data_IF_926748212142
#
_entry.id   IF_926748212142
#
_cell.length_a   1.000
_cell.length_b   1.000
_cell.length_c   1.000
_cell.angle_alpha   90.00
_cell.angle_beta   90.00
_cell.angle_gamma   90.00
#
_symmetry.space_group_name_H-M   'P 1'
#
loop_
_entity.id
_entity.type
_entity.pdbx_description
1 polymer ?
#
# COMPACT_ATOMS: atom_id res chain seq x y z
N UNK A 1 -2.81 -2.19 8.96
CA UNK A 1 -4.19 -2.53 9.22
C UNK A 1 -4.80 -3.83 9.09
N UNK A 2 -4.80 -3.59 7.83
CA UNK A 2 -6.01 -5.07 7.48
C UNK A 2 -5.68 -6.86 8.15
N UNK A 3 -4.14 -6.94 9.13
CA UNK A 3 -3.91 -7.76 9.43
C UNK A 3 -4.31 -7.96 10.87
N UNK A 4 -4.08 -6.09 11.77
CA UNK A 4 -4.83 -6.46 12.38
C UNK A 4 -5.91 -6.41 12.98
N UNK A 5 -6.75 -5.89 12.15
CA UNK A 5 -8.40 -6.29 12.15
C UNK A 5 -8.62 -8.03 11.48
N UNK A 6 -8.10 -8.57 10.81
CA UNK A 6 -8.02 -10.19 10.80
C UNK A 6 -7.79 -10.82 11.91
N UNK A 7 -6.76 -10.64 12.61
CA UNK A 7 -6.32 -11.10 13.58
C UNK A 7 -7.40 -10.81 15.07
N UNK A 8 -7.84 -9.78 15.02
CA UNK A 8 -8.75 -9.53 16.02
C UNK A 8 -9.93 -10.23 15.92
N UNK A 9 -10.52 -10.55 14.59
CA UNK A 9 -11.71 -11.05 13.87
C UNK A 9 -11.78 -12.17 14.06
N UNK A 10 -10.57 -13.21 13.96
CA UNK A 10 -9.89 -14.42 14.32
C UNK A 10 -10.20 -14.51 16.08
N UNK A 11 -10.12 -13.55 16.86
CA UNK A 11 -10.07 -14.25 17.98
C UNK A 11 -10.92 -14.12 18.70
N UNK A 12 -12.20 -13.56 17.81
CA UNK A 12 -13.59 -12.61 18.41
C UNK A 12 -14.66 -14.10 18.45
N UNK A 13 -14.70 -14.84 17.42
CA UNK A 13 -15.59 -15.93 17.16
C UNK A 13 -14.76 -16.83 16.21
N UNK A 14 -15.26 -18.14 16.01
CA UNK A 14 -14.96 -19.14 15.23
C UNK A 14 -15.30 -19.00 14.09
N UNK A 15 -14.45 -18.54 12.88
CA UNK A 15 -15.06 -18.49 11.91
C UNK A 15 -13.88 -19.50 11.17
N UNK A 16 -14.60 -20.20 10.07
CA UNK A 16 -14.05 -21.27 9.26
C UNK A 16 -13.07 -20.76 8.53
N UNK A 17 -13.33 -19.54 7.73
CA UNK A 17 -12.12 -19.09 6.72
C UNK A 17 -12.19 -17.06 7.09
N UNK A 18 -11.18 -16.70 6.95
CA UNK A 18 -10.98 -15.21 7.15
C UNK A 18 -10.19 -15.49 5.79
N UNK A 19 -11.09 -13.99 4.75
CA UNK A 19 -10.87 -13.51 3.45
C UNK A 19 -9.99 -13.12 3.26
N UNK A 20 -8.72 -12.38 3.05
CA UNK A 20 -8.16 -11.03 3.03
C UNK A 20 -8.08 -10.93 1.18
N UNK A 21 -8.80 -9.39 0.91
CA UNK A 21 -8.82 -9.40 -0.69
C UNK A 21 -7.84 -8.25 -0.76
N UNK A 22 -7.10 -8.09 -1.58
CA UNK A 22 -6.08 -7.18 -2.28
C UNK A 22 -5.86 -7.18 -3.98
N UNK A 23 -4.82 -6.40 -3.83
CA UNK A 23 -4.35 -6.07 -5.40
C UNK A 23 -3.51 -8.06 -5.49
N UNK A 24 -2.99 -8.08 -6.97
CA UNK A 24 -2.11 -9.61 -7.10
C UNK A 24 -1.23 -9.19 -6.66
N UNK A 25 -0.52 -8.05 -6.93
CA UNK A 25 0.84 -7.83 -6.11
C UNK A 25 1.05 -7.89 -4.41
N UNK A 26 -0.09 -7.23 -3.69
CA UNK A 26 -0.18 -7.04 -2.71
C UNK A 26 -0.07 -8.17 -2.12
N UNK A 27 -1.46 -9.52 -2.74
CA UNK A 27 -1.21 -10.68 -1.97
C UNK A 27 -0.26 -11.11 -1.98
N UNK A 28 0.97 -11.11 -3.06
CA UNK A 28 2.05 -11.94 -2.71
C UNK A 28 2.83 -11.81 -1.40
N UNK A 29 2.73 -10.38 -1.00
CA UNK A 29 3.62 -10.08 0.52
C UNK A 29 2.57 -10.45 1.43
N UNK A 30 1.19 -10.08 1.29
CA UNK A 30 0.01 -10.39 2.13
C UNK A 30 0.75 -12.32 2.73
N UNK A 31 0.81 -12.49 2.23
CA UNK A 31 0.81 -14.54 2.48
C UNK A 31 1.94 -14.05 2.63
N UNK A 32 3.10 -13.74 3.10
CA UNK A 32 4.56 -14.27 3.45
C UNK A 32 4.08 -13.90 4.64
N UNK A 33 2.99 -12.56 5.13
CA UNK A 33 3.02 -11.91 6.45
C UNK A 33 2.40 -12.86 7.14
N UNK A 34 1.36 -13.36 6.50
CA UNK A 34 0.46 -14.04 7.31
C UNK A 34 -0.44 -15.46 6.48
N UNK A 35 0.10 -16.29 6.21
CA UNK A 35 -0.17 -17.49 5.57
C UNK A 35 -0.98 -18.23 6.12
N UNK A 36 -1.27 -17.62 7.40
CA UNK A 36 -2.95 -18.71 7.92
C UNK A 36 -4.27 -17.95 7.55
N UNK A 37 -3.91 -17.09 6.36
CA UNK A 37 -5.38 -16.65 6.06
C UNK A 37 -5.73 -17.09 4.50
N UNK A 38 -7.08 -17.07 4.07
CA UNK A 38 -7.17 -17.04 2.59
C UNK A 38 -7.20 -15.85 1.90
N UNK A 39 -6.63 -15.74 0.76
CA UNK A 39 -6.70 -14.59 -0.58
C UNK A 39 -7.57 -14.37 -1.84
N UNK A 40 -8.16 -13.44 -1.97
CA UNK A 40 -9.08 -13.23 -2.98
C UNK A 40 -8.44 -12.00 -4.18
N UNK A 41 -8.36 -12.45 -4.67
CA UNK A 41 -7.93 -10.96 -5.97
C UNK A 41 -8.91 -10.12 -5.39
N UNK A 42 -8.41 -8.57 -5.96
CA UNK A 42 -9.62 -7.85 -6.04
C UNK A 42 -9.71 -7.09 -7.40
N UNK A 43 -11.38 -6.52 -7.23
CA UNK A 43 -11.79 -6.12 -8.03
C UNK A 43 -11.62 -4.52 -8.70
N UNK A 44 -11.97 -4.04 -9.63
CA UNK A 44 -12.05 -2.83 -10.17
C UNK A 44 -13.01 -1.85 -9.26
N UNK A 45 -14.10 -2.70 -8.76
CA UNK A 45 -15.10 -1.99 -7.42
C UNK A 45 -14.60 -2.78 -6.70
N UNK A 46 -15.51 -2.19 -4.94
CA UNK A 46 -15.84 -3.02 -4.43
C UNK A 46 -16.60 -4.22 -4.11
N UNK A 47 -17.93 -4.04 -4.99
CA UNK A 47 -18.15 -5.15 -5.30
C UNK A 47 -17.88 -6.16 -6.05
N UNK A 48 -17.05 -6.27 -6.88
CA UNK A 48 -16.27 -7.22 -7.97
C UNK A 48 -15.65 -8.19 -6.75
N UNK A 49 -14.98 -7.21 -6.02
CA UNK A 49 -13.70 -7.72 -4.62
C UNK A 49 -14.59 -8.34 -3.59
N UNK A 50 -15.55 -8.24 -3.88
CA UNK A 50 -16.49 -9.24 -2.77
C UNK A 50 -17.26 -10.37 -3.16
N UNK A 51 -17.17 -10.19 -4.64
CA UNK A 51 -18.12 -11.14 -5.56
C UNK A 51 -16.80 -12.35 -5.98
N UNK A 52 -15.40 -12.09 -5.63
CA UNK A 52 -14.27 -12.61 -6.01
C UNK A 52 -14.04 -13.53 -4.41
N UNK A 53 -14.27 -12.77 -3.54
CA UNK A 53 -14.00 -13.20 -1.84
C UNK A 53 -15.09 -14.21 -2.03
N UNK A 54 -16.52 -14.01 -2.44
CA UNK A 54 -17.57 -14.71 -2.16
C UNK A 54 -17.61 -15.88 -2.99
N UNK A 55 -16.36 -16.63 -4.00
CA UNK A 55 -16.15 -17.59 -4.94
C UNK A 55 -15.83 -18.52 -3.89
N UNK A 56 -14.82 -18.00 -2.70
CA UNK A 56 -14.92 -19.29 -1.87
C UNK A 56 -15.39 -19.29 -0.82
N UNK A 57 -16.36 -19.03 -0.11
CA UNK A 57 -16.99 -18.95 0.50
C UNK A 57 -18.35 -20.23 0.39
N UNK A 58 -18.04 -21.20 1.34
CA UNK A 58 -19.27 -22.29 0.99
C UNK A 58 -19.95 -22.23 2.31
N UNK A 59 -19.72 -21.69 3.46
CA UNK A 59 -20.47 -21.47 4.41
C UNK A 59 -21.81 -21.01 4.32
N UNK A 60 -23.15 -21.24 5.26
CA UNK A 60 -24.37 -21.12 5.21
C UNK A 60 -24.15 -18.95 5.16
N UNK A 61 -23.58 -19.05 5.90
CA UNK A 61 -23.49 -17.34 6.23
C UNK A 61 -22.00 -15.92 6.09
N UNK A 62 -21.48 -15.38 5.39
CA UNK A 62 -20.54 -14.50 5.41
C UNK A 62 -20.62 -13.26 5.99
N UNK A 63 -19.21 -12.67 7.09
CA UNK A 63 -19.52 -11.94 7.29
C UNK A 63 -18.65 -10.70 6.64
N UNK A 64 -19.01 -9.35 6.23
CA UNK A 64 -18.36 -8.58 5.47
C UNK A 64 -17.77 -7.36 6.32
N UNK A 65 -16.47 -6.76 5.99
CA UNK A 65 -16.19 -6.08 6.42
C UNK A 65 -15.11 -4.86 5.53
N UNK A 66 -14.82 -3.57 6.26
CA UNK A 66 -14.22 -2.76 5.45
C UNK A 66 -12.83 -3.16 6.39
N UNK A 67 -11.25 -3.44 5.50
CA UNK A 67 -10.20 -2.97 6.36
C UNK A 67 -9.96 -1.86 7.02
N UNK A 68 -10.38 -1.20 6.91
CA UNK A 68 -10.48 0.46 7.51
C UNK A 68 -11.37 0.91 8.76
N UNK A 69 -11.80 -0.22 9.19
CA UNK A 69 -12.75 -0.80 10.62
C UNK A 69 -11.71 -1.41 11.82
N UNK A 70 -10.68 -0.84 11.82
CA UNK A 70 -9.86 -1.14 13.41
C UNK A 70 -10.53 -1.59 14.50
N UNK A 71 -11.38 -0.58 14.98
CA UNK A 71 -12.02 -0.53 16.40
C UNK A 71 -13.33 -1.60 16.33
N UNK A 72 -13.58 -2.41 15.25
CA UNK A 72 -14.52 -3.27 15.63
C UNK A 72 -14.39 -4.17 16.69
N UNK A 73 -15.31 -4.46 17.86
CA UNK A 73 -15.55 -5.02 18.72
C UNK A 73 -15.79 -6.39 18.63
N UNK A 74 -15.35 -6.97 19.63
CA UNK A 74 -16.03 -8.65 20.09
C UNK A 74 -17.27 -8.47 20.25
N UNK A 75 -17.94 -7.71 20.89
CA UNK A 75 -19.24 -7.20 21.25
C UNK A 75 -20.13 -7.18 20.57
N UNK A 76 -19.87 -6.47 19.28
CA UNK A 76 -20.85 -6.33 17.80
C UNK A 76 -20.66 -7.25 16.84
N UNK A 77 -19.32 -8.17 17.00
CA UNK A 77 -19.48 -9.55 16.20
C UNK A 77 -20.31 -10.11 17.05
N UNK A 78 -20.36 -10.31 18.67
CA UNK A 78 -21.19 -11.30 19.05
C UNK A 78 -22.74 -10.67 18.87
N UNK A 79 -23.05 -9.87 18.69
CA UNK A 79 -24.34 -9.08 18.65
C UNK A 79 -24.92 -9.88 17.14
N UNK A 80 -23.94 -9.75 15.87
CA UNK A 80 -24.86 -9.99 14.39
C UNK A 80 -24.29 -11.65 14.46
N UNK A 81 -23.64 -12.11 15.29
CA UNK A 81 -23.95 -14.08 15.31
C UNK A 81 -25.17 -14.12 15.95
N UNK A 82 -25.61 -13.65 17.11
CA UNK A 82 -27.01 -14.16 18.24
C UNK A 82 -27.99 -13.51 16.97
N UNK A 83 -27.79 -12.80 16.05
CA UNK A 83 -29.05 -12.64 15.53
C UNK A 83 -29.16 -12.79 13.95
N UNK A 84 -28.25 -13.87 13.63
CA UNK A 84 -28.10 -14.25 12.22
C UNK A 84 -29.19 -15.13 11.80
N UNK A 85 -30.49 -15.47 12.64
CA UNK A 85 -31.53 -16.32 11.99
C UNK A 85 -32.34 -15.31 12.22
N UNK A 86 -32.45 -13.97 12.50
CA UNK A 86 -33.94 -13.13 12.57
C UNK A 86 -34.20 -12.56 10.83
N UNK A 87 -32.86 -12.30 10.25
CA UNK A 87 -33.31 -12.12 8.75
C UNK A 87 -32.15 -12.38 7.75
N UNK A 88 -32.19 -12.25 6.67
CA UNK A 88 -31.13 -12.56 5.64
C UNK A 88 -30.09 -11.94 5.85
N UNK A 89 -29.62 -10.69 6.24
CA UNK A 89 -29.02 -9.72 6.21
C UNK A 89 -28.60 -8.64 7.71
N UNK A 90 -28.30 -8.91 8.53
CA UNK A 90 -27.84 -8.51 10.11
C UNK A 90 -26.97 -6.84 9.76
N UNK A 91 -27.73 -5.99 10.46
CA UNK A 91 -26.77 -4.95 9.67
C UNK A 91 -26.51 -3.89 11.62
N UNK A 92 -24.78 -3.53 11.39
CA UNK A 92 -25.12 -2.54 12.80
C UNK A 92 -25.58 -1.20 12.05
N UNK A 93 -26.43 -0.38 13.07
CA UNK A 93 -26.66 0.67 13.00
C UNK A 93 -26.44 1.72 14.13
N UNK A 94 -25.67 2.76 13.70
CA UNK A 94 -25.53 4.02 14.96
C UNK A 94 -26.83 5.21 14.66
N UNK A 95 -27.23 5.31 15.45
CA UNK A 95 -28.53 6.85 15.93
C UNK A 95 -27.55 7.74 15.42
N UNK A 96 -28.41 8.64 14.65
CA UNK A 96 -27.47 10.11 14.13
C UNK A 96 -28.06 11.30 15.54
N UNK A 97 -26.72 11.44 16.08
CA UNK A 97 -26.74 12.16 17.06
C UNK A 97 -27.13 13.84 16.67
N UNK A 98 -26.44 14.36 15.96
CA UNK A 98 -26.37 15.29 15.00
C UNK A 98 -27.85 16.05 14.23
N UNK A 99 -28.19 17.15 13.92
CA UNK A 99 -29.79 17.62 13.42
C UNK A 99 -28.73 17.21 11.62
N UNK A 100 -29.89 17.16 10.78
CA UNK A 100 -29.18 16.39 9.51
C UNK A 100 -30.10 17.11 8.58
N UNK A 101 -29.62 17.77 7.55
CA UNK A 101 -30.33 18.43 6.49
C UNK A 101 -30.34 17.57 5.29
N UNK A 102 -31.23 17.19 4.34
CA UNK A 102 -31.69 16.24 3.43
C UNK A 102 -32.24 17.09 2.19
N UNK A 103 -31.76 17.21 1.17
CA UNK A 103 -32.05 18.02 -0.26
C UNK A 103 -32.54 19.05 0.26
N UNK A 104 -31.91 20.37 1.46
CA UNK A 104 -32.27 21.40 1.56
C UNK A 104 -33.12 21.59 3.07
N UNK A 105 -33.49 20.95 3.43
CA UNK A 105 -34.75 20.03 4.41
C UNK A 105 -34.03 19.62 5.68
N UNK A 106 -34.82 20.12 6.69
CA UNK A 106 -34.71 19.04 7.93
C UNK A 106 -35.24 17.57 8.05
N UNK A 107 -34.08 17.12 8.32
CA UNK A 107 -34.54 15.27 8.54
C UNK A 107 -34.97 15.13 9.71
N UNK A 108 -36.10 14.23 10.32
CA UNK A 108 -36.35 13.34 11.04
C UNK A 108 -34.74 12.81 11.81
N UNK A 109 -34.06 12.91 12.32
CA UNK A 109 -32.63 12.23 13.11
C UNK A 109 -33.19 11.16 13.58
N UNK A 110 -34.55 10.96 14.55
CA UNK A 110 -35.15 9.62 15.30
C UNK A 110 -34.99 8.78 13.98
N UNK A 111 -35.72 8.97 12.63
CA UNK A 111 -35.77 8.26 11.66
C UNK A 111 -35.07 7.31 10.82
N UNK A 112 -33.55 8.35 11.48
CA UNK A 112 -31.93 8.31 10.58
C UNK A 112 -31.05 7.28 11.29
N UNK A 113 -30.45 6.37 10.34
CA UNK A 113 -29.41 5.31 10.82
C UNK A 113 -28.22 5.60 10.19
N UNK A 114 -27.00 5.57 10.94
CA UNK A 114 -25.92 4.95 10.09
C UNK A 114 -25.41 3.73 9.83
N UNK A 115 -25.57 3.23 9.13
CA UNK A 115 -24.97 1.63 8.33
C UNK A 115 -23.52 1.85 8.60
N UNK A 116 -22.88 0.58 9.41
CA UNK A 116 -21.75 0.47 9.70
C UNK A 116 -20.84 -0.93 9.01
N UNK A 117 -20.29 -1.24 8.82
CA UNK A 117 -19.85 -3.09 8.87
C UNK A 117 -19.05 -2.94 9.75
N UNK A 118 -19.04 -4.56 10.59
CA UNK A 118 -19.46 -5.35 9.75
C UNK A 118 -20.76 -6.10 9.37
N UNK A 119 -21.14 -6.69 8.23
CA UNK A 119 -22.73 -6.52 7.69
C UNK A 119 -22.71 -8.24 7.80
N UNK A 120 -23.65 -9.23 8.38
CA UNK A 120 -23.49 -10.71 8.49
C UNK A 120 -24.58 -11.15 7.57
N UNK A 121 -24.54 -11.76 6.24
CA UNK A 121 -24.97 -11.72 5.46
C UNK A 121 -25.73 -13.72 5.22
N UNK A 122 -26.62 -14.04 4.49
CA UNK A 122 -26.97 -15.14 3.93
C UNK A 122 -26.20 -15.10 2.54
N UNK A 123 -25.15 -16.22 2.83
CA UNK A 123 -24.31 -16.68 2.00
C UNK A 123 -24.57 -16.83 0.37
N UNK A 124 -25.64 -17.94 0.08
CA UNK A 124 -26.44 -18.18 -1.17
C UNK A 124 -27.66 -16.45 -1.96
N UNK A 125 -27.92 -15.73 -1.02
CA UNK A 125 -28.55 -15.09 -1.59
C UNK A 125 -28.06 -13.51 -1.51
N UNK A 126 -26.95 -13.59 -0.81
CA UNK A 126 -25.60 -12.26 -1.47
C UNK A 126 -25.21 -12.65 -2.63
N UNK A 127 -24.48 -13.86 -2.66
CA UNK A 127 -24.24 -14.40 -4.10
C UNK A 127 -25.06 -13.88 -5.50
N UNK A 128 -26.41 -14.46 -4.97
CA UNK A 128 -27.05 -14.28 -5.95
C UNK A 128 -27.84 -12.94 -6.03
N UNK A 129 -27.90 -12.15 -5.04
CA UNK A 129 -28.22 -10.27 -5.67
C UNK A 129 -27.07 -9.87 -6.49
N UNK A 130 -25.69 -10.00 -5.95
CA UNK A 130 -24.54 -9.65 -6.80
C UNK A 130 -24.64 -10.16 -8.37
N UNK A 131 -25.10 -11.30 -8.68
CA UNK A 131 -25.16 -11.59 -9.71
C UNK A 131 -25.86 -10.72 -10.96
N UNK A 132 -26.94 -9.93 -10.57
CA UNK A 132 -27.52 -9.19 -11.21
C UNK A 132 -27.20 -8.14 -11.99
N UNK A 133 -26.03 -7.28 -11.84
CA UNK A 133 -24.48 -6.86 -12.45
C UNK A 133 -25.52 -4.84 -11.84
N UNK A 134 -26.53 -4.90 -10.57
CA UNK A 134 -26.44 -3.97 -10.36
C UNK A 134 -25.30 -3.53 -9.31
N UNK A 135 -25.08 -2.01 -9.54
CA UNK A 135 -24.55 -1.51 -8.22
C UNK A 135 -25.14 -1.37 -6.82
N UNK A 136 -24.43 -1.75 -5.70
CA UNK A 136 -25.51 -1.79 -4.12
C UNK A 136 -24.19 -0.75 -3.39
N UNK A 137 -24.33 0.04 -2.72
CA UNK A 137 -23.29 0.24 -1.39
C UNK A 137 -23.09 -0.03 -0.78
N UNK A 138 -23.74 -1.33 -0.15
CA UNK A 138 -23.29 -1.92 0.85
C UNK A 138 -24.14 -3.39 0.69
N UNK A 139 -24.13 -4.59 1.46
CA UNK A 139 -24.50 -5.31 1.52
C UNK A 139 -25.89 -6.09 1.96
N UNK A 140 -26.26 -5.38 2.87
CA UNK A 140 -27.63 -5.11 2.64
C UNK A 140 -28.75 -4.49 1.93
N UNK A 141 -28.19 -3.70 0.76
CA UNK A 141 -28.95 -2.76 -0.30
C UNK A 141 -29.04 -4.07 -0.69
N UNK A 142 -28.03 -4.80 -1.53
CA UNK A 142 -27.86 -6.20 -2.48
C UNK A 142 -29.11 -7.00 -1.86
N UNK A 143 -29.12 -7.40 -0.67
CA UNK A 143 -30.16 -8.15 0.17
C UNK A 143 -31.47 -7.95 -0.29
N UNK A 144 -31.56 -6.71 0.12
CA UNK A 144 -32.67 -5.48 -0.23
C UNK A 144 -33.56 -5.85 -1.42
N UNK A 145 -32.58 -5.58 -2.52
CA UNK A 145 -33.25 -5.70 -4.08
C UNK A 145 -33.47 -7.15 -4.59
N UNK A 146 -33.68 -7.69 -3.76
CA UNK A 146 -33.65 -9.26 -4.38
C UNK A 146 -35.12 -9.59 -3.27
N UNK A 147 -35.77 -8.83 -2.48
CA UNK A 147 -36.79 -9.05 -1.24
C UNK A 147 -36.00 -9.98 0.07
N UNK A 148 -34.71 -9.89 0.06
CA UNK A 148 -34.14 -10.30 1.13
C UNK A 148 -34.97 -9.48 2.46
N UNK A 149 -34.82 -10.28 3.64
CA UNK A 149 -35.14 -9.30 4.84
C UNK A 149 -33.78 -8.95 5.42
N UNK A 150 -33.98 -7.34 6.08
CA UNK A 150 -33.09 -6.92 6.67
C UNK A 150 -33.64 -6.57 8.07
N UNK A 151 -32.33 -6.81 9.05
CA UNK A 151 -32.80 -6.67 10.56
C UNK A 151 -31.64 -5.88 11.21
N UNK A 152 -32.03 -5.31 11.93
CA UNK A 152 -30.78 -4.27 12.51
C UNK A 152 -30.43 -4.70 14.11
N UNK A 153 -28.96 -4.56 14.56
CA UNK A 153 -28.32 -4.30 15.39
C UNK A 153 -28.02 -2.87 16.10
N UNK A 154 -27.13 -2.75 17.11
CA UNK A 154 -26.76 -1.73 17.46
C UNK A 154 -25.90 -1.81 17.41
N UNK A 155 -24.95 -0.21 16.74
CA UNK A 155 -23.54 -0.60 16.15
C UNK A 155 -22.82 0.14 17.06
N UNK A 156 -21.48 0.02 16.57
CA UNK A 156 -20.25 0.53 17.32
C UNK A 156 -19.56 1.81 17.02
N UNK A 157 -19.48 2.65 17.70
CA UNK A 157 -18.96 4.08 17.76
C UNK A 157 -17.31 3.99 17.01
N UNK A 158 -16.90 2.60 17.89
CA UNK A 158 -15.25 2.57 17.41
C UNK A 158 -14.82 1.83 16.26
N UNK A 159 -16.36 1.22 15.57
CA UNK A 159 -16.40 0.47 14.72
C UNK A 159 -15.98 1.55 13.05
N UNK A 160 -15.52 2.95 13.76
CA UNK A 160 -15.59 3.85 12.54
C UNK A 160 -14.96 3.19 11.17
N UNK A 161 -15.31 4.01 10.11
CA UNK A 161 -14.66 3.78 8.79
C UNK A 161 -12.65 4.96 8.95
N UNK A 162 -11.90 4.55 9.14
CA UNK A 162 -10.83 5.60 8.59
C UNK A 162 -10.87 6.25 6.82
N UNK A 163 -11.27 6.97 6.96
CA UNK A 163 -11.24 7.71 5.27
C UNK A 163 -10.49 8.85 5.18
N UNK A 164 -10.40 9.22 5.92
CA UNK A 164 -8.87 10.74 6.01
C UNK A 164 -7.97 10.53 7.12
N UNK A 165 -7.10 10.85 6.81
CA UNK A 165 -5.80 10.83 7.04
C UNK A 165 -5.68 11.61 8.99
N UNK A 166 -6.82 12.48 9.13
CA UNK A 166 -7.02 12.98 9.87
C UNK A 166 -7.90 11.49 11.26
N UNK A 167 -8.37 10.85 10.72
CA UNK A 167 -9.02 9.95 11.03
C UNK A 167 -8.15 8.88 12.31
N UNK A 168 -6.60 8.63 11.69
CA UNK A 168 -5.40 7.92 12.08
C UNK A 168 -5.65 8.25 14.04
N UNK A 169 -5.73 9.38 14.29
CA UNK A 169 -5.67 10.05 15.47
C UNK A 169 -6.52 9.60 16.43
N UNK A 170 -7.88 8.79 16.31
CA UNK A 170 -8.97 8.17 16.35
C UNK A 170 -8.38 6.91 17.02
N UNK A 171 -7.15 6.36 16.49
CA UNK A 171 -6.47 5.12 16.82
C UNK A 171 -6.28 5.12 18.40
N UNK A 172 -5.65 6.03 18.99
CA UNK A 172 -5.09 6.14 20.10
C UNK A 172 -6.26 5.94 20.88
N UNK A 173 -7.66 6.22 20.91
CA UNK A 173 -9.08 6.33 21.47
C UNK A 173 -9.43 4.57 21.78
N UNK A 174 -8.83 3.96 20.90
CA UNK A 174 -9.39 2.63 20.84
C UNK A 174 -7.70 1.75 21.22
N UNK A 175 -6.73 2.64 22.00
CA UNK A 175 -5.76 1.34 22.41
C UNK A 175 -4.61 1.21 21.90
N UNK A 176 -4.48 1.81 20.20
CA UNK A 176 -3.19 1.57 19.09
C UNK A 176 -2.73 2.42 20.21
N UNK A 177 -0.96 1.52 20.16
CA UNK A 177 0.40 2.16 20.33
C UNK A 177 0.84 3.07 18.56
N UNK A 178 1.15 3.99 18.96
CA UNK A 178 1.77 4.50 17.83
C UNK A 178 2.82 3.16 17.63
N UNK A 179 3.44 3.33 16.20
CA UNK A 179 4.41 2.24 15.61
C UNK A 179 5.94 2.59 16.36
N UNK A 180 6.35 1.77 16.57
CA UNK A 180 7.78 2.12 16.87
C UNK A 180 8.25 2.65 16.42
N UNK A 181 9.69 3.77 17.28
CA UNK A 181 11.15 4.16 16.48
C UNK A 181 11.75 3.74 15.83
N UNK A 182 11.82 2.21 15.81
CA UNK A 182 13.06 1.57 14.97
C UNK A 182 13.32 2.31 13.61
N UNK A 183 13.97 2.54 13.23
CA UNK A 183 15.05 2.74 11.58
C UNK A 183 15.53 1.70 10.69
N UNK A 184 14.81 1.41 9.78
CA UNK A 184 15.54 0.30 9.15
C UNK A 184 16.65 0.89 7.43
N UNK A 185 17.49 0.13 7.52
CA UNK A 185 18.35 0.24 6.83
C UNK A 185 18.29 -0.69 5.57
N UNK A 186 18.57 -0.31 4.41
CA UNK A 186 18.61 -1.02 3.13
C UNK A 186 20.18 -0.54 2.32
N UNK A 187 20.78 -1.61 1.83
CA UNK A 187 21.66 -1.23 0.71
C UNK A 187 21.65 -1.96 -0.50
N UNK A 188 21.88 -0.82 -1.99
CA UNK A 188 21.50 -1.77 -3.06
C UNK A 188 23.33 -1.71 -3.75
N UNK A 189 23.37 -2.17 -5.16
CA UNK A 189 24.53 -2.17 -5.88
C UNK A 189 24.14 -2.32 -6.93
N UNK A 190 24.54 -2.05 -7.85
CA UNK A 190 24.26 -2.02 -9.53
C UNK A 190 25.18 -1.79 -10.31
N UNK A 191 25.85 -2.50 -11.35
CA UNK A 191 27.07 -2.51 -12.37
C UNK A 191 26.17 -2.19 -14.11
N UNK A 192 26.81 -0.74 -14.73
CA UNK A 192 26.78 -1.34 -16.10
C UNK A 192 27.51 -1.19 -16.66
N UNK A 193 27.39 -2.21 -17.92
CA UNK A 193 28.92 -2.16 -19.11
C UNK A 193 27.93 -0.37 -20.17
N UNK A 194 29.78 -0.24 -19.98
CA UNK A 194 29.48 0.15 -21.19
C UNK A 194 29.17 0.12 -23.01
N UNK A 195 28.93 1.00 -23.68
CA UNK A 195 28.18 0.29 -25.04
C UNK A 195 29.31 1.52 -26.27
N UNK A 196 28.77 1.69 -27.10
CA UNK A 196 29.14 3.03 -28.19
C UNK A 196 27.76 4.04 -28.08
N UNK A 197 27.96 5.56 -27.69
CA UNK A 197 26.83 6.60 -27.39
C UNK A 197 27.56 8.09 -27.09
N UNK A 198 26.93 8.68 -26.60
CA UNK A 198 27.62 9.72 -26.69
C UNK A 198 26.86 10.62 -24.97
N UNK A 199 26.40 9.50 -24.50
CA UNK A 199 25.57 10.10 -22.96
C UNK A 199 25.56 8.93 -22.19
N UNK A 200 25.62 9.32 -20.62
CA UNK A 200 24.97 8.36 -19.47
C UNK A 200 24.08 9.54 -19.05
N UNK A 201 23.21 8.03 -18.53
CA UNK A 201 22.32 8.97 -17.59
C UNK A 201 22.78 8.38 -16.01
N UNK A 202 22.50 9.22 -15.35
CA UNK A 202 22.94 9.12 -14.00
C UNK A 202 22.16 9.77 -12.98
N UNK A 203 21.12 9.16 -11.96
CA UNK A 203 20.20 10.20 -10.95
C UNK A 203 19.32 11.03 -11.64
N UNK A 204 18.84 10.69 -13.00
CA UNK A 204 17.94 11.44 -13.95
C UNK A 204 18.64 12.29 -14.60
N UNK A 205 20.07 12.57 -14.38
CA UNK A 205 20.65 13.79 -15.66
C UNK A 205 21.10 13.42 -16.48
N UNK A 206 20.82 13.33 -17.46
CA UNK A 206 21.67 13.24 -18.71
C UNK A 206 23.13 14.05 -19.10
N UNK A 207 24.70 12.77 -18.77
CA UNK A 207 25.53 13.57 -19.02
C UNK A 207 26.18 12.97 -20.27
N UNK A 208 26.90 14.24 -21.09
CA UNK A 208 27.91 13.97 -21.82
C UNK A 208 28.85 13.11 -21.89
N UNK A 209 29.01 11.96 -22.25
CA UNK A 209 30.23 11.24 -22.08
C UNK A 209 30.44 10.56 -23.57
N UNK A 210 31.80 10.04 -23.97
CA UNK A 210 32.42 9.25 -24.94
C UNK A 210 31.34 8.12 -25.41
N UNK A 211 31.11 7.53 -24.60
CA UNK A 211 30.30 5.87 -24.55
C UNK A 211 28.75 6.32 -23.94
N UNK A 212 28.11 5.05 -24.48
CA UNK A 212 26.98 5.15 -23.69
C UNK A 212 26.30 3.80 -22.84
N UNK A 213 25.59 3.51 -22.18
CA UNK A 213 25.05 2.65 -21.26
C UNK A 213 24.50 1.06 -21.94
N UNK A 214 25.04 0.13 -22.13
CA UNK A 214 24.47 -1.18 -21.97
C UNK A 214 23.12 -1.45 -21.11
N UNK A 215 22.16 -1.29 -21.27
CA UNK A 215 21.16 -1.43 -20.34
C UNK A 215 19.66 -1.96 -21.14
N UNK A 216 19.12 -2.52 -20.24
CA UNK A 216 16.91 -2.08 -20.82
C UNK A 216 16.73 -1.56 -20.43
N UNK A 217 16.72 -0.55 -19.39
CA UNK A 217 15.97 0.85 -18.89
C UNK A 217 17.33 1.63 -19.93
N UNK A 218 16.99 3.13 -19.16
CA UNK A 218 18.06 4.57 -19.42
C UNK A 218 19.31 4.06 -18.91
N UNK A 219 19.70 3.17 -17.71
CA UNK A 219 20.75 2.75 -18.02
C UNK A 219 21.00 3.24 -16.43
N UNK A 220 20.00 3.88 -15.91
CA UNK A 220 20.44 4.65 -14.46
C UNK A 220 21.17 3.84 -13.18
N UNK A 221 22.54 3.16 -13.39
CA UNK A 221 22.42 1.92 -12.28
C UNK A 221 22.32 3.01 -11.13
N UNK A 222 22.47 4.09 -10.51
CA UNK A 222 22.69 4.88 -9.02
C UNK A 222 21.46 4.87 -8.70
N UNK A 223 20.03 5.10 -9.62
CA UNK A 223 18.45 4.92 -9.20
C UNK A 223 18.50 3.43 -9.21
N UNK A 224 18.74 2.63 -9.69
CA UNK A 224 18.37 1.04 -9.32
C UNK A 224 19.21 0.61 -8.26
N UNK A 225 20.28 1.36 -8.00
CA UNK A 225 20.96 0.92 -6.70
C UNK A 225 19.67 1.38 -5.72
N UNK A 226 19.55 2.57 -5.46
CA UNK A 226 18.50 3.19 -4.39
C UNK A 226 17.27 2.48 -4.29
N UNK A 227 16.24 2.25 -5.37
CA UNK A 227 15.50 1.41 -5.41
C UNK A 227 15.56 -0.28 -4.48
N UNK A 228 16.49 -0.51 -4.77
CA UNK A 228 16.87 -2.14 -4.32
C UNK A 228 17.13 -1.74 -2.69
N UNK A 229 17.81 -0.61 -2.42
CA UNK A 229 18.43 -0.12 -0.81
C UNK A 229 16.59 0.34 -0.46
N UNK A 230 15.68 0.68 -1.02
CA UNK A 230 14.63 0.78 -0.77
C UNK A 230 13.95 -0.11 -0.29
N UNK A 231 13.91 -1.49 -0.92
CA UNK A 231 13.07 -2.22 -0.89
C UNK A 231 13.82 -3.42 0.26
N UNK A 232 14.96 -3.35 0.31
CA UNK A 232 15.79 -4.21 1.33
C UNK A 232 15.65 -3.73 2.44
N UNK A 233 15.57 -2.47 3.40
CA UNK A 233 15.11 -1.70 4.47
C UNK A 233 13.74 -2.50 4.72
N UNK A 234 12.47 -2.29 3.48
CA UNK A 234 11.18 -2.38 3.78
C UNK A 234 11.44 -4.30 4.15
N UNK A 235 12.18 -4.53 3.59
CA UNK A 235 11.88 -6.70 3.44
C UNK A 235 10.95 -6.66 2.11
N UNK A 236 11.24 -5.88 1.35
CA UNK A 236 10.26 -6.48 0.24
C UNK A 236 10.91 -7.25 -1.24
N UNK A 237 12.00 -7.29 -1.18
CA UNK A 237 12.79 -8.17 -2.16
C UNK A 237 13.78 -6.87 -3.09
N UNK A 238 13.77 -6.95 -4.14
CA UNK A 238 14.58 -6.60 -4.87
C UNK A 238 13.49 -5.97 -6.18
N UNK A 239 14.27 -4.99 -6.96
CA UNK A 239 13.58 -4.25 -8.03
C UNK A 239 12.74 -5.20 -9.23
N UNK A 240 13.80 -6.30 -9.10
CA UNK A 240 13.27 -7.02 -10.08
C UNK A 240 12.20 -8.10 -9.99
N UNK A 241 11.76 -7.77 -9.10
CA UNK A 241 10.22 -8.48 -7.96
C UNK A 241 9.43 -7.81 -9.09
N UNK A 242 9.43 -6.72 -8.94
CA UNK A 242 8.17 -5.66 -8.97
C UNK A 242 7.86 -5.05 -10.56
N UNK A 243 9.56 -4.85 -11.08
CA UNK A 243 10.01 -4.68 -12.32
C UNK A 243 10.76 -5.26 -13.26
N UNK A 244 10.26 -6.75 -13.61
CA UNK A 244 11.06 -7.94 -14.34
C UNK A 244 11.32 -7.51 -15.57
N UNK A 245 12.58 -7.72 -16.26
CA UNK A 245 13.57 -7.10 -17.30
C UNK A 245 12.61 -8.19 -18.76
N UNK A 246 11.50 -8.87 -18.52
CA UNK A 246 10.87 -9.53 -19.17
C UNK A 246 9.73 -8.68 -19.52
N UNK A 247 9.12 -8.04 -19.22
CA UNK A 247 7.98 -7.52 -19.17
C UNK A 247 8.34 -6.43 -19.70
N UNK A 248 7.91 -6.14 -21.33
CA UNK A 248 7.75 -5.12 -22.29
C UNK A 248 7.18 -3.74 -21.72
N UNK A 249 6.40 -4.03 -20.85
CA UNK A 249 5.62 -2.34 -19.97
C UNK A 249 7.47 -1.73 -19.81
N UNK A 250 8.47 -2.19 -19.64
CA UNK A 250 9.35 -1.41 -18.42
C UNK A 250 10.47 -1.13 -19.12
N UNK A 251 9.97 -1.21 -20.86
CA UNK A 251 11.65 -1.82 -21.56
C UNK A 251 11.96 -0.16 -22.27
N UNK A 252 12.73 0.09 -21.82
CA UNK A 252 13.17 1.79 -21.46
C UNK A 252 12.47 2.50 -20.74
N UNK A 253 12.18 2.46 -20.33
CA UNK A 253 11.87 2.93 -18.67
C UNK A 253 12.57 3.59 -18.50
N UNK A 254 11.88 5.20 -17.94
CA UNK A 254 12.40 6.38 -17.27
C UNK A 254 12.86 5.63 -15.63
N UNK A 255 14.25 5.55 -14.93
CA UNK A 255 14.22 4.83 -14.04
C UNK A 255 13.84 6.27 -12.64
N UNK A 256 13.83 7.00 -13.06
CA UNK A 256 13.20 8.05 -12.14
C UNK A 256 11.96 7.77 -11.89
N UNK A 257 10.86 7.08 -13.05
CA UNK A 257 9.35 6.83 -12.70
C UNK A 257 9.50 5.57 -12.44
N UNK A 258 10.63 4.62 -12.18
CA UNK A 258 10.61 3.48 -11.34
C UNK A 258 10.97 3.71 -9.51
N UNK A 259 11.84 4.87 -9.78
CA UNK A 259 11.85 5.12 -8.10
C UNK A 259 10.79 6.09 -7.89
N UNK A 260 9.77 6.53 -8.60
CA UNK A 260 8.86 7.27 -7.43
C UNK A 260 7.30 5.58 -7.49
N UNK A 261 7.65 4.81 -8.05
CA UNK A 261 7.15 3.93 -8.10
C UNK A 261 6.94 3.11 -6.67
N UNK A 262 8.65 3.02 -6.80
CA UNK A 262 9.08 1.93 -5.63
C UNK A 262 8.84 3.31 -4.53
N UNK A 263 8.79 3.99 -4.67
CA UNK A 263 8.20 5.21 -3.37
C UNK A 263 6.87 4.86 -3.01
N UNK A 264 6.26 5.08 -3.83
CA UNK A 264 4.82 4.19 -3.60
C UNK A 264 4.60 3.28 -2.75
N UNK A 265 5.16 2.17 -3.45
CA UNK A 265 5.21 0.53 -2.93
C UNK A 265 5.26 1.20 -1.60
N UNK A 266 6.69 1.22 -1.07
CA UNK A 266 6.86 1.67 0.27
C UNK A 266 6.42 2.61 1.50
N UNK A 267 5.75 3.21 0.99
CA UNK A 267 4.82 3.62 1.60
C UNK A 267 3.47 3.59 2.01
N UNK A 268 3.17 2.31 0.79
CA UNK A 268 2.14 1.69 0.84
C UNK A 268 2.12 0.63 1.96
N UNK A 269 3.33 0.16 2.36
CA UNK A 269 3.64 -0.45 3.43
C UNK A 269 3.38 -0.16 4.70
N UNK A 270 3.08 1.33 4.81
CA UNK A 270 3.35 2.07 6.09
C UNK A 270 4.54 2.39 6.69
N UNK A 271 5.58 2.91 5.67
CA UNK A 271 6.93 3.13 5.88
C UNK A 271 6.98 4.72 5.44
N UNK A 272 7.61 5.52 6.35
CA UNK A 272 8.34 7.03 5.52
C UNK A 272 9.75 6.74 5.30
N UNK A 273 10.61 7.09 4.30
CA UNK A 273 12.01 7.21 3.66
C UNK A 273 12.13 8.75 4.60
N UNK A 274 13.99 8.35 5.26
CA UNK A 274 14.36 9.16 6.11
C UNK A 274 15.30 9.92 5.42
N UNK A 275 16.35 8.95 4.89
CA UNK A 275 17.50 9.46 3.67
C UNK A 275 17.51 8.47 2.89
N UNK A 276 18.74 8.89 2.06
CA UNK A 276 18.91 8.18 1.29
C UNK A 276 20.67 9.14 0.65
N UNK A 277 21.97 8.01 0.66
CA UNK A 277 23.31 8.25 0.34
C UNK A 277 23.44 7.60 -1.09
N UNK A 278 24.12 8.13 -2.10
CA UNK A 278 24.61 7.29 -3.11
C UNK A 278 25.93 7.57 -3.25
N UNK A 279 26.67 6.55 -3.73
CA UNK A 279 28.07 7.05 -4.19
C UNK A 279 28.34 5.91 -5.22
N UNK A 280 28.55 6.76 -6.58
CA UNK A 280 28.52 6.65 -7.71
C UNK A 280 30.23 6.37 -8.04
N UNK A 281 30.70 4.53 -8.56
CA UNK A 281 31.93 4.46 -8.81
C UNK A 281 32.24 4.73 -10.77
N UNK A 282 33.14 5.66 -10.97
CA UNK A 282 33.69 5.90 -12.23
C UNK A 282 34.34 6.59 -12.54
N UNK A 283 35.46 6.37 -13.05
CA UNK A 283 36.51 7.05 -14.26
C UNK A 283 35.98 8.30 -14.88
N UNK A 284 35.40 8.38 -15.28
CA UNK A 284 34.48 8.90 -16.33
C UNK A 284 33.27 8.66 -16.15
N UNK A 285 31.95 10.21 -16.97
CA UNK A 285 32.37 11.58 -16.40
C UNK A 285 33.09 12.15 -15.09
N UNK A 286 33.31 13.17 -15.10
CA UNK A 286 33.71 13.87 -13.45
C UNK A 286 31.94 14.25 -13.08
N UNK A 287 31.87 13.65 -12.06
CA UNK A 287 30.26 13.72 -11.20
C UNK A 287 30.27 15.06 -10.31
N UNK A 288 31.45 15.82 -10.07
CA UNK A 288 31.33 16.96 -9.30
C UNK A 288 30.35 18.13 -9.79
N UNK A 289 30.65 18.36 -11.25
CA UNK A 289 29.60 19.58 -11.47
C UNK A 289 28.38 19.18 -11.59
N UNK A 290 27.81 17.76 -11.67
CA UNK A 290 26.34 17.49 -11.80
C UNK A 290 25.64 17.31 -10.43
N UNK A 291 26.10 17.17 -9.03
CA UNK A 291 25.73 16.45 -7.81
C UNK A 291 24.42 17.21 -7.57
N UNK A 292 24.48 18.27 -7.56
CA UNK A 292 23.05 18.73 -7.32
C UNK A 292 22.17 18.99 -7.84
N UNK A 293 22.21 18.93 -9.13
CA UNK A 293 21.13 18.86 -10.16
C UNK A 293 20.48 16.98 -9.76
N UNK A 294 21.77 15.85 -9.33
CA UNK A 294 21.22 14.55 -8.76
C UNK A 294 20.39 14.64 -7.46
N UNK A 295 21.18 15.24 -7.17
CA UNK A 295 20.73 15.56 -5.70
C UNK A 295 19.45 16.17 -5.52
N UNK A 296 18.78 16.92 -6.12
CA UNK A 296 17.85 17.78 -6.33
C UNK A 296 16.63 16.87 -7.13
N UNK A 297 16.53 16.13 -7.89
CA UNK A 297 16.08 15.05 -9.07
C UNK A 297 15.88 13.76 -7.64
N UNK A 298 16.56 13.02 -6.78
CA UNK A 298 16.42 12.11 -5.88
C UNK A 298 15.57 12.65 -4.80
N UNK A 299 15.82 13.88 -4.25
CA UNK A 299 15.43 14.67 -3.54
C UNK A 299 13.80 14.68 -3.32
N UNK A 300 13.27 15.12 -4.56
CA UNK A 300 11.85 15.07 -5.40
C UNK A 300 11.96 14.01 -5.49
N UNK A 301 11.79 12.86 -6.51
CA UNK A 301 11.34 11.85 -6.29
C UNK A 301 10.97 11.36 -5.14
N UNK A 302 11.82 11.34 -3.52
CA UNK A 302 11.89 10.63 -2.52
C UNK A 302 10.88 11.32 -1.71
N UNK A 303 10.23 12.53 -2.09
CA UNK A 303 9.43 13.87 -1.71
C UNK A 303 10.16 14.29 0.19
N UNK A 304 11.84 14.25 -0.27
CA UNK A 304 12.47 14.71 0.62
C UNK A 304 12.68 15.91 0.67
N UNK A 305 13.10 16.59 1.44
CA UNK A 305 14.34 17.90 1.52
C UNK A 305 15.43 17.77 0.93
N UNK A 306 16.48 18.12 0.17
CA UNK A 306 18.01 18.14 -0.31
C UNK A 306 19.00 17.99 0.69
N UNK A 307 18.81 18.37 1.40
CA UNK A 307 19.46 18.14 2.60
C UNK A 307 19.43 16.56 3.39
N UNK A 308 18.67 15.33 2.92
CA UNK A 308 18.65 14.68 3.53
C UNK A 308 18.84 13.48 2.41
N UNK A 309 19.36 14.17 1.00
CA UNK A 309 19.76 13.36 0.34
C UNK A 309 21.56 13.46 0.00
N UNK A 310 22.40 12.27 -0.39
CA UNK A 310 23.54 12.70 -0.69
C UNK A 310 24.10 12.04 -1.88
N UNK A 311 24.86 12.80 -2.35
CA UNK A 311 25.48 12.18 -3.77
C UNK A 311 26.86 12.71 -3.96
N UNK A 312 27.73 10.99 -3.89
CA UNK A 312 29.21 11.47 -3.74
C UNK A 312 29.65 10.18 -4.90
N UNK A 313 30.49 10.56 -5.45
CA UNK A 313 31.30 9.74 -6.45
C UNK A 313 33.08 9.54 -6.19
N UNK A 314 33.28 8.21 -6.46
CA UNK A 314 35.38 8.36 -6.54
C UNK A 314 35.24 7.14 -7.63
N UNK A 315 36.63 7.51 -7.69
CA UNK A 315 37.52 6.35 -8.72
C UNK A 315 37.86 4.87 -8.24
N UNK A 316 38.04 4.18 -8.88
CA UNK A 316 38.53 3.40 -8.79
C UNK A 316 40.53 2.14 -9.40
N UNK A 317 40.85 3.68 -8.79
CA UNK A 317 42.25 4.03 -8.79
C UNK A 317 42.86 3.13 -10.44
N UNK A 318 41.76 2.90 -10.98
CA UNK A 318 42.12 2.31 -12.05
C UNK A 318 42.43 1.05 -12.30
N UNK A 319 41.97 0.27 -11.01
CA UNK A 319 41.67 -1.32 -10.83
C UNK A 319 40.30 -1.69 -11.02
N UNK A 320 40.23 -3.08 -11.51
CA UNK A 320 39.19 -3.21 -11.58
C UNK A 320 38.44 -3.44 -13.49
N UNK A 321 37.08 -3.73 -13.84
CA UNK A 321 36.45 -2.94 -14.73
C UNK A 321 35.83 -1.61 -14.62
N UNK A 322 35.40 -1.55 -13.29
CA UNK A 322 35.44 0.31 -13.66
C UNK A 322 36.58 0.86 -13.79
N UNK A 323 37.86 0.86 -13.13
CA UNK A 323 39.17 1.34 -13.05
C UNK A 323 39.63 1.19 -14.58
N UNK A 324 39.48 0.29 -15.77
CA UNK A 324 39.94 0.30 -17.09
C UNK A 324 38.85 0.82 -17.95
N UNK A 325 37.86 1.33 -17.39
CA UNK A 325 36.63 1.99 -18.20
C UNK A 325 35.91 0.94 -19.09
N UNK A 326 35.50 -0.01 -18.49
CA UNK A 326 34.26 -0.97 -18.57
C UNK A 326 33.09 -1.09 -18.73
N UNK A 327 32.97 -0.33 -17.79
CA UNK A 327 31.40 0.27 -17.09
C UNK A 327 31.38 1.23 -15.80
N UNK A 328 30.62 1.45 -15.31
CA UNK A 328 30.37 1.99 -13.92
C UNK A 328 29.71 0.94 -12.68
N UNK A 329 29.52 1.97 -11.98
CA UNK A 329 28.42 1.07 -10.86
C UNK A 329 28.14 2.03 -9.84
N UNK A 330 26.97 2.01 -8.79
CA UNK A 330 26.45 2.83 -7.61
C UNK A 330 26.25 1.73 -6.40
N UNK A 331 26.13 2.31 -5.47
CA UNK A 331 26.21 1.72 -4.23
C UNK A 331 25.63 2.47 -3.35
N UNK A 332 23.93 2.30 -3.20
CA UNK A 332 23.64 3.27 -2.25
C UNK A 332 22.76 2.61 -0.83
N UNK A 333 22.03 3.55 0.00
CA UNK A 333 21.68 3.40 1.22
C UNK A 333 20.50 3.58 1.48
N UNK A 334 19.54 3.35 1.95
CA UNK A 334 18.41 4.15 2.20
C UNK A 334 18.14 3.98 3.57
N UNK A 335 17.24 4.98 4.46
CA UNK A 335 16.93 4.52 6.25
C UNK A 335 15.56 5.01 5.48
N UNK A 336 14.62 4.02 6.55
CA UNK A 336 12.78 4.18 6.23
C UNK A 336 12.59 3.53 7.42
N UNK A 337 11.76 4.66 8.38
CA UNK A 337 11.16 3.56 9.70
C UNK A 337 9.08 3.96 9.15
N UNK A 338 8.27 3.26 10.54
CA UNK A 338 7.23 3.17 9.94
C UNK A 338 6.65 4.60 10.13
N UNK A 339 5.26 4.81 9.41
CA UNK A 339 5.05 6.10 9.36
C UNK A 339 4.36 6.46 10.80
N UNK A 340 4.70 7.59 11.68
CA UNK A 340 4.17 7.73 12.57
C UNK A 340 2.22 8.59 12.81
N UNK A 341 1.80 7.32 12.64
CA UNK A 341 0.09 8.10 12.63
C UNK A 341 -0.18 8.48 13.62
N UNK A 342 0.50 8.35 14.55
CA UNK A 342 -0.02 9.53 16.25
C UNK A 342 -0.04 10.79 16.35
N UNK A 343 0.97 11.59 15.50
CA UNK A 343 1.46 12.61 15.16
C UNK A 343 1.18 13.60 14.25
N UNK A 344 0.04 12.56 13.22
CA UNK A 344 -1.12 13.67 12.70
C UNK A 344 -0.07 13.70 10.97
N UNK A 345 -0.67 14.67 10.04
CA UNK A 345 0.23 15.20 9.29
C UNK A 345 1.68 15.39 9.15
N UNK A 346 2.28 14.78 8.36
CA UNK A 346 3.74 15.50 8.55
C UNK A 346 3.85 16.21 8.15
N UNK A 347 4.49 17.02 8.73
CA UNK A 347 4.64 18.90 8.26
C UNK A 347 5.74 19.05 7.39
N UNK A 348 5.37 19.46 6.78
CA UNK A 348 6.35 19.69 5.32
C UNK A 348 7.37 20.22 5.54
N UNK A 349 8.24 19.96 5.68
CA UNK A 349 9.50 20.95 6.45
C UNK A 349 10.06 21.77 4.70
#
# INVERSE_FOLDING_TARGET
FWLVLARRLASYADFEKIIIVGSEAEIKHMKHFAPEFCYAKGGATRQESLKNALALVDTPFVMSTDAARLGVSSELVNRLIKSKEKADCIVPVLKCADSIIFNGSHANRDELGLIGTPQLSQTKLLKSALEKGEFYTDDSAAIASVGGKIDFVQGDENAFKLTYQKDLLKLKNLGFAPPDSRVFNGHGFDVHRFKEGDFVTLCGVKIAHDKGVLAHSDGDAPIHALCDALFGAAALGDIGEFFPDNDQKFKGADSMQLLRECVRVVKSYGFEIINADITILCEKPKITPHKEAMRKNVAEALALAQNFVNIKATTMEKMGFIGTGEGFGAIATASIRYFDWSKGEPKLY
#
